data_IF_750865918763
#
_entry.id   IF_750865918763
#
_cell.length_a   1.000
_cell.length_b   1.000
_cell.length_c   1.000
_cell.angle_alpha   90.00
_cell.angle_beta   90.00
_cell.angle_gamma   90.00
#
_symmetry.space_group_name_H-M   'P 1'
#
loop_
_entity.id
_entity.type
_entity.pdbx_description
1 polymer ?
#
# COMPACT_ATOMS: atom_id res chain seq x y z
N UNK A 1 14.49 7.04 -0.02
CA UNK A 1 14.28 6.45 -1.03
C UNK A 1 13.05 5.20 -0.40
N UNK A 2 12.01 5.71 -1.16
CA UNK A 2 10.59 4.50 -1.50
C UNK A 2 10.77 3.35 -2.02
N UNK A 3 10.58 2.38 -1.43
CA UNK A 3 10.80 1.37 -2.23
C UNK A 3 9.43 0.89 -2.66
N UNK A 4 9.92 0.82 -3.61
CA UNK A 4 8.16 0.23 -4.91
C UNK A 4 7.83 -0.97 -4.70
N UNK A 5 8.74 -1.85 -4.00
CA UNK A 5 8.39 -3.35 -4.06
C UNK A 5 7.37 -3.72 -2.59
N UNK A 6 7.81 -2.62 -1.98
CA UNK A 6 7.29 -2.63 -0.39
C UNK A 6 5.59 -2.01 -0.87
N UNK A 7 5.11 -3.16 0.21
CA UNK A 7 3.19 -2.50 0.25
C UNK A 7 3.73 -1.46 1.87
N UNK A 8 3.28 0.03 1.08
CA UNK A 8 3.44 1.07 2.47
C UNK A 8 2.60 1.05 3.58
N UNK A 9 1.65 -0.19 3.43
CA UNK A 9 0.49 -0.52 4.45
C UNK A 9 1.01 -1.21 5.83
N UNK A 10 2.05 -2.56 5.43
CA UNK A 10 2.61 -3.43 6.44
C UNK A 10 4.23 -3.82 6.29
N UNK A 11 4.67 -2.99 5.31
CA UNK A 11 6.08 -3.23 4.85
C UNK A 11 6.87 -4.63 3.89
N UNK A 12 5.36 -5.87 4.06
CA UNK A 12 6.01 -7.02 2.92
C UNK A 12 5.82 -6.58 1.53
N UNK A 13 6.11 -7.49 0.86
CA UNK A 13 6.44 -7.12 -0.79
C UNK A 13 4.68 -7.17 -0.78
N UNK A 14 4.87 -6.33 -1.76
CA UNK A 14 3.78 -5.78 -3.04
C UNK A 14 3.20 -6.65 -3.88
N UNK A 15 4.07 -7.53 -4.17
CA UNK A 15 3.75 -8.32 -4.98
C UNK A 15 3.62 -7.49 -6.90
N UNK A 16 3.67 -7.11 -7.15
CA UNK A 16 3.65 -6.12 -7.70
C UNK A 16 4.57 -6.55 -9.23
N UNK A 17 4.17 -6.95 -10.13
CA UNK A 17 5.04 -7.30 -11.41
C UNK A 17 5.79 -6.08 -11.67
N UNK A 18 4.79 -4.74 -12.09
CA UNK A 18 5.54 -3.34 -12.54
C UNK A 18 6.63 -2.96 -11.40
N UNK A 19 6.80 -3.25 -10.54
CA UNK A 19 7.54 -2.61 -9.33
C UNK A 19 9.09 -3.19 -9.37
N UNK A 20 8.99 -4.49 -10.19
CA UNK A 20 10.43 -5.18 -10.50
C UNK A 20 10.75 -4.87 -11.86
N UNK A 21 11.94 -4.40 -12.56
CA UNK A 21 12.00 -4.21 -13.99
C UNK A 21 12.13 -5.63 -14.59
N UNK A 22 12.53 -6.48 -13.78
CA UNK A 22 13.03 -8.16 -14.37
C UNK A 22 11.25 -8.90 -14.53
N UNK A 23 10.15 -7.92 -14.02
CA UNK A 23 9.07 -8.72 -13.96
C UNK A 23 7.93 -8.30 -14.65
N UNK A 24 8.44 -6.57 -14.68
CA UNK A 24 7.74 -6.25 -15.95
C UNK A 24 6.70 -5.90 -16.77
N UNK A 25 7.28 -7.46 -17.43
CA UNK A 25 6.74 -7.74 -19.33
C UNK A 25 5.40 -9.08 -18.39
N UNK A 26 5.05 -9.53 -16.89
CA UNK A 26 4.41 -10.10 -16.58
C UNK A 26 2.71 -9.72 -16.10
N UNK A 27 2.04 -10.33 -16.33
CA UNK A 27 0.73 -9.34 -15.26
C UNK A 27 0.33 -9.26 -14.01
N UNK A 28 0.12 -8.13 -13.35
CA UNK A 28 0.28 -8.26 -12.08
C UNK A 28 -1.27 -8.52 -11.44
N UNK A 29 -1.29 -9.61 -10.43
CA UNK A 29 -2.15 -9.72 -9.51
C UNK A 29 -3.40 -9.01 -9.44
N UNK A 30 -2.95 -7.66 -9.37
CA UNK A 30 -3.84 -6.61 -9.07
C UNK A 30 -5.21 -6.58 -9.68
N UNK A 31 -4.67 -6.77 -11.56
CA UNK A 31 -5.35 -6.67 -12.56
C UNK A 31 -6.52 -8.28 -12.26
N UNK A 32 -6.26 -9.01 -11.74
CA UNK A 32 -7.50 -9.82 -11.47
C UNK A 32 -8.60 -9.94 -10.39
N UNK A 33 -8.45 -8.45 -9.83
CA UNK A 33 -8.97 -8.36 -8.27
C UNK A 33 -9.73 -6.64 -8.21
N UNK A 34 -10.98 -6.88 -7.84
CA UNK A 34 -11.24 -5.55 -7.82
C UNK A 34 -10.57 -5.28 -5.76
N UNK A 35 -10.46 -3.93 -6.19
CA UNK A 35 -9.60 -3.28 -4.88
C UNK A 35 -10.98 -1.96 -4.80
N UNK A 36 -10.92 -2.22 -3.13
CA UNK A 36 -12.14 -0.85 -2.25
C UNK A 36 -11.33 0.06 -2.42
N UNK A 37 -11.93 1.36 -3.08
CA UNK A 37 -11.40 2.61 -3.07
C UNK A 37 -11.45 2.81 -1.79
N UNK A 38 -12.33 2.47 -0.94
CA UNK A 38 -11.94 2.97 0.85
C UNK A 38 -10.62 2.24 1.08
N UNK A 39 -10.05 1.49 0.72
CA UNK A 39 -8.42 1.03 1.29
C UNK A 39 -7.45 1.83 0.94
N UNK A 40 -7.59 1.81 -0.42
CA UNK A 40 -6.64 3.56 -0.65
C UNK A 40 -6.79 4.46 -0.12
N UNK A 41 -7.86 5.03 0.29
CA UNK A 41 -8.27 6.17 0.76
C UNK A 41 -8.16 6.33 2.97
N UNK A 42 -8.04 4.90 2.82
CA UNK A 42 -7.33 4.54 4.49
C UNK A 42 -6.05 4.85 4.29
N UNK A 43 -5.32 4.69 3.53
CA UNK A 43 -4.10 5.07 3.78
C UNK A 43 -3.81 6.64 4.20
N UNK A 44 -2.36 7.12 5.30
CA UNK A 44 -1.96 8.18 5.37
C UNK A 44 -1.50 8.76 3.96
N UNK A 45 -1.69 10.30 3.77
CA UNK A 45 -1.77 10.84 2.58
C UNK A 45 -0.03 10.65 1.55
N UNK A 46 0.79 10.59 2.89
CA UNK A 46 2.42 10.50 2.52
C UNK A 46 2.65 9.63 1.80
N UNK A 47 1.71 8.76 1.82
CA UNK A 47 1.72 6.50 1.47
C UNK A 47 1.40 6.49 0.55
N UNK A 48 -0.04 7.28 0.19
CA UNK A 48 -0.66 7.78 -1.54
C UNK A 48 0.38 7.88 -2.71
N UNK A 49 -0.03 7.23 -3.68
CA UNK A 49 0.48 6.93 -5.00
C UNK A 49 1.71 6.86 -5.46
N UNK A 50 2.24 6.11 -3.95
CA UNK A 50 3.81 5.76 -3.54
C UNK A 50 4.43 4.74 -4.05
N UNK A 51 3.52 3.43 -4.15
CA UNK A 51 3.83 2.05 -3.95
C UNK A 51 2.74 1.44 -4.15
N UNK A 52 2.76 -0.07 -4.64
CA UNK A 52 1.36 -1.01 -4.53
C UNK A 52 1.33 -1.47 -3.28
N UNK A 53 -0.05 -1.80 -3.42
CA UNK A 53 -0.42 -2.61 -1.86
C UNK A 53 -0.31 -4.15 -2.19
N UNK A 54 0.17 -5.23 -0.99
CA UNK A 54 -0.07 -6.41 -1.51
C UNK A 54 -1.71 -6.93 -1.17
N UNK A 55 -1.45 -8.31 -1.70
CA UNK A 55 -2.83 -8.53 -1.56
C UNK A 55 -3.49 -8.48 -0.52
N UNK A 56 -2.86 -9.00 0.67
CA UNK A 56 -3.72 -9.25 2.06
C UNK A 56 -4.10 -7.47 2.39
N UNK A 57 -3.34 -6.39 2.61
CA UNK A 57 -3.56 -5.37 2.55
C UNK A 57 -5.37 -4.81 1.25
N UNK A 58 -5.39 -4.78 0.06
CA UNK A 58 -5.93 -4.37 -0.85
C UNK A 58 -7.16 -5.72 -0.17
N UNK A 59 -7.06 -6.51 0.78
CA UNK A 59 -8.76 -7.01 0.61
C UNK A 59 -8.73 -6.34 1.99
N UNK A 60 -8.08 -5.67 2.78
CA UNK A 60 -8.52 -4.91 3.52
C UNK A 60 -8.68 -5.60 5.22
N UNK A 61 -7.77 -6.44 5.34
CA UNK A 61 -7.10 -7.27 6.37
C UNK A 61 -6.17 -6.19 7.42
N UNK A 62 -5.61 -4.98 6.37
CA UNK A 62 -4.75 -4.30 7.25
C UNK A 62 -4.67 -2.69 7.73
N UNK A 63 -6.16 -2.69 7.68
CA UNK A 63 -6.45 -1.01 8.26
C UNK A 63 -7.10 -1.65 9.35
N UNK A 64 -6.37 -1.12 10.62
CA UNK A 64 -6.25 -0.90 11.85
C UNK A 64 -7.88 -0.24 12.11
N UNK A 65 -9.22 -0.78 12.36
CA UNK A 65 -10.46 0.53 12.52
C UNK A 65 -9.55 0.93 13.75
N UNK A 66 -10.08 2.71 13.27
CA UNK A 66 -9.48 4.05 13.79
C UNK A 66 -8.32 4.08 14.29
N UNK A 67 -6.94 3.87 13.60
CA UNK A 67 -5.80 3.79 14.36
C UNK A 67 -6.06 5.97 14.01
N UNK A 68 -5.39 6.42 15.50
CA UNK A 68 -5.45 7.96 15.66
C UNK A 68 -4.52 8.13 14.42
N UNK A 69 -4.38 9.26 13.71
CA UNK A 69 -3.68 10.40 12.85
C UNK A 69 -2.77 10.91 14.37
N UNK A 70 -1.60 10.31 13.77
CA UNK A 70 -0.45 10.68 14.99
C UNK A 70 -0.27 11.74 15.36
N UNK A 71 -0.57 12.52 16.56
CA UNK A 71 -0.68 13.64 18.10
C UNK A 71 0.65 13.66 17.68
N UNK A 72 2.03 14.58 17.16
CA UNK A 72 2.77 15.11 17.48
C UNK A 72 2.70 16.53 17.71
N UNK A 73 2.04 17.47 17.66
CA UNK A 73 2.54 19.03 18.73
C UNK A 73 3.14 18.31 19.68
N UNK A 74 4.80 18.46 19.35
CA UNK A 74 5.90 18.14 20.61
C UNK A 74 6.65 18.96 20.28
N UNK A 75 7.27 20.68 19.67
CA UNK A 75 7.83 21.13 20.60
C UNK A 75 8.08 22.97 20.42
N UNK A 76 7.51 23.23 22.01
CA UNK A 76 7.33 24.95 21.90
C UNK A 76 8.27 25.36 21.32
#
# INVERSE_FOLDING_TARGET
>A
MNDSQRCPACGALNQCTLADPRTAAAACWCYAVSIDPAVLKALPTELRDKACLCPRCAAGAALPENAPAQVEAEKR
#
